data_IF_860801686888
#
_entry.id   IF_860801686888
#
_cell.length_a   1.000
_cell.length_b   1.000
_cell.length_c   1.000
_cell.angle_alpha   90.00
_cell.angle_beta   90.00
_cell.angle_gamma   90.00
#
_symmetry.space_group_name_H-M   'P 1'
#
loop_
_entity.id
_entity.type
_entity.pdbx_description
1 polymer ?
#
# COMPACT_ATOMS: atom_id res chain seq x y z
N UNK A 1 -7.09 -11.26 -11.60
CA UNK A 1 -7.08 -11.55 -10.15
C UNK A 1 -7.19 -10.40 -9.19
N UNK A 2 -8.93 -10.11 -8.99
CA UNK A 2 -8.67 -8.97 -8.03
C UNK A 2 -8.91 -9.72 -6.83
N UNK A 3 -8.08 -9.73 -5.62
CA UNK A 3 -8.22 -10.90 -4.80
C UNK A 3 -8.67 -10.23 -3.49
N UNK A 4 -8.92 -8.32 -3.70
CA UNK A 4 -9.83 -7.84 -2.45
C UNK A 4 -11.06 -7.73 -2.50
N UNK A 5 -12.20 -8.06 -1.65
CA UNK A 5 -13.56 -8.00 -1.81
C UNK A 5 -14.14 -9.74 -1.29
N UNK A 6 -15.43 -9.50 -1.70
CA UNK A 6 -16.54 -10.79 -0.97
C UNK A 6 -16.54 -12.05 -1.63
N UNK A 7 -15.73 -11.69 -3.39
CA UNK A 7 -16.38 -13.03 -3.55
C UNK A 7 -15.49 -14.89 -3.20
N UNK A 8 -15.94 -15.03 -3.97
CA UNK A 8 -14.99 -16.29 -4.09
C UNK A 8 -13.47 -16.62 -4.14
N UNK A 9 -12.77 -16.64 -3.01
CA UNK A 9 -11.27 -16.69 -3.31
C UNK A 9 -10.46 -15.26 -3.14
N UNK A 10 -11.49 -14.20 -2.70
CA UNK A 10 -11.29 -12.88 -2.01
C UNK A 10 -11.13 -13.11 -1.02
N UNK A 11 -10.55 -11.57 -0.23
CA UNK A 11 -10.45 -11.39 1.13
C UNK A 11 -10.64 -10.05 1.25
N UNK A 12 -11.37 -9.97 2.51
CA UNK A 12 -11.79 -8.57 2.93
C UNK A 12 -11.03 -8.33 3.79
N UNK A 13 -9.76 -7.18 3.65
CA UNK A 13 -8.51 -6.97 4.81
C UNK A 13 -9.23 -6.03 5.82
N UNK A 14 -8.80 -5.95 6.72
CA UNK A 14 -8.88 -4.85 7.84
C UNK A 14 -7.91 -3.98 7.68
N UNK A 15 -6.28 -4.27 7.02
CA UNK A 15 -5.56 -3.44 6.99
C UNK A 15 -4.89 -3.66 5.47
N UNK A 16 -4.50 -2.84 4.71
CA UNK A 16 -3.65 -3.31 3.65
C UNK A 16 -2.15 -2.27 3.75
N UNK A 17 -1.26 -2.76 3.49
CA UNK A 17 -0.20 -2.40 3.22
C UNK A 17 0.50 -2.67 1.67
N UNK A 18 0.43 -1.63 1.53
CA UNK A 18 0.97 -1.33 0.25
C UNK A 18 2.43 -1.40 -0.46
N UNK A 19 3.16 -2.66 -0.33
CA UNK A 19 4.59 -2.56 -0.21
C UNK A 19 5.21 -2.33 -1.46
N UNK A 20 5.82 -1.46 -1.63
CA UNK A 20 6.78 -0.87 -3.22
C UNK A 20 7.92 -0.35 -2.76
N UNK A 21 8.75 -1.03 -4.14
CA UNK A 21 9.92 -0.19 -4.36
C UNK A 21 10.11 0.85 -4.49
N UNK A 22 9.43 1.73 -4.01
CA UNK A 22 9.82 3.35 -4.12
C UNK A 22 11.78 3.06 -4.18
N UNK A 23 11.87 3.63 -5.49
CA UNK A 23 13.11 4.39 -6.28
C UNK A 23 12.97 5.70 -5.19
N UNK A 24 13.85 5.57 -4.38
CA UNK A 24 13.54 7.06 -3.60
C UNK A 24 15.45 7.72 -3.98
N UNK A 25 16.07 6.74 -5.07
CA UNK A 25 16.81 7.70 -6.11
C UNK A 25 16.26 8.45 -6.81
N UNK A 26 16.63 9.92 -6.64
CA UNK A 26 16.26 11.22 -7.68
C UNK A 26 16.22 10.88 -9.03
N UNK A 27 16.52 10.02 -9.51
CA UNK A 27 15.69 9.54 -10.70
C UNK A 27 14.51 9.83 -10.92
N UNK A 28 14.25 10.59 -12.21
CA UNK A 28 12.93 10.46 -12.70
C UNK A 28 11.84 9.82 -12.84
N UNK A 29 10.35 10.13 -13.05
CA UNK A 29 9.08 8.81 -12.59
C UNK A 29 9.13 8.07 -14.00
N UNK A 30 9.84 8.65 -14.87
CA UNK A 30 10.41 8.12 -16.23
C UNK A 30 11.35 6.78 -16.21
N UNK A 31 12.23 6.93 -15.09
CA UNK A 31 13.26 6.34 -14.77
C UNK A 31 13.30 5.34 -13.23
N UNK A 32 11.96 5.36 -12.81
CA UNK A 32 11.95 4.85 -11.39
C UNK A 32 10.72 3.92 -11.77
N UNK A 33 10.83 3.00 -11.61
CA UNK A 33 9.79 1.46 -11.88
C UNK A 33 8.97 1.88 -11.31
N UNK A 34 8.65 2.76 -10.42
CA UNK A 34 7.32 2.72 -8.95
C UNK A 34 7.82 5.03 -8.66
N UNK A 35 6.67 5.82 -8.79
CA UNK A 35 6.66 6.88 -8.23
C UNK A 35 5.87 7.01 -6.84
N UNK A 36 6.17 7.74 -5.79
CA UNK A 36 5.32 8.31 -5.21
C UNK A 36 3.86 8.46 -5.35
N UNK A 37 3.93 9.10 -6.42
CA UNK A 37 2.28 9.79 -6.86
C UNK A 37 1.82 8.35 -7.33
N UNK A 38 2.67 7.56 -8.24
CA UNK A 38 1.64 6.55 -8.61
C UNK A 38 1.40 5.54 -7.29
N UNK A 39 2.60 5.65 -6.18
CA UNK A 39 1.29 4.71 -4.77
C UNK A 39 0.64 4.76 -4.42
N UNK A 40 0.18 6.16 -4.12
CA UNK A 40 -0.90 7.07 -3.61
C UNK A 40 -1.83 7.00 -4.48
N UNK A 41 -1.78 7.06 -6.18
CA UNK A 41 -2.80 6.70 -6.62
C UNK A 41 -3.31 5.40 -7.01
N UNK A 42 -2.80 4.68 -6.90
CA UNK A 42 -2.97 3.14 -6.45
C UNK A 42 -3.69 2.80 -5.25
N UNK A 43 -2.96 3.10 -3.85
CA UNK A 43 -4.00 3.42 -2.63
C UNK A 43 -5.23 3.86 -2.48
N UNK A 44 -5.05 5.06 -3.43
CA UNK A 44 -6.50 5.37 -2.98
C UNK A 44 -7.85 4.95 -4.29
N UNK A 45 -7.36 3.60 -4.61
CA UNK A 45 -8.09 2.88 -5.28
C UNK A 45 -8.51 1.62 -4.64
N UNK A 46 -7.95 1.36 -3.61
CA UNK A 46 -7.82 0.10 -3.41
C UNK A 46 -9.11 0.24 -2.11
N UNK A 47 -10.13 -0.84 -1.93
CA UNK A 47 -11.58 -0.61 -1.23
C UNK A 47 -10.97 -1.52 -0.10
N UNK A 48 -10.39 -0.59 1.21
CA UNK A 48 -10.25 -1.11 2.21
C UNK A 48 -9.63 0.79 2.85
N UNK A 49 -10.59 0.90 3.75
CA UNK A 49 -10.34 2.31 4.41
C UNK A 49 -8.94 2.20 5.14
N UNK A 50 -8.23 1.20 5.80
CA UNK A 50 -6.86 1.31 6.86
C UNK A 50 -5.98 1.20 5.31
N UNK A 51 -5.71 1.41 4.46
CA UNK A 51 -4.39 1.64 3.29
C UNK A 51 -3.74 2.42 3.22
N UNK A 52 -2.41 1.90 3.83
CA UNK A 52 -0.96 2.25 4.18
C UNK A 52 0.12 2.13 3.22
N UNK A 53 0.96 2.93 2.59
CA UNK A 53 1.85 3.67 1.63
C UNK A 53 3.00 3.57 3.11
N UNK A 54 3.94 2.26 3.57
CA UNK A 54 4.88 2.37 4.16
C UNK A 54 6.32 2.73 3.66
N UNK A 55 7.03 4.03 4.30
CA UNK A 55 7.97 4.21 3.69
C UNK A 55 9.21 3.41 4.63
N UNK A 56 10.39 3.32 3.85
CA UNK A 56 11.64 2.70 4.07
C UNK A 56 11.83 3.39 5.82
N UNK A 57 12.16 1.91 6.75
CA UNK A 57 12.42 2.61 7.96
C UNK A 57 11.75 2.97 9.26
N UNK A 58 10.27 3.12 8.51
CA UNK A 58 8.82 3.48 8.82
C UNK A 58 8.53 2.47 9.96
N UNK A 59 8.47 2.68 11.14
CA UNK A 59 7.57 1.64 12.12
C UNK A 59 6.08 1.78 12.59
N UNK A 60 5.35 0.58 12.09
CA UNK A 60 4.38 -0.07 12.05
C UNK A 60 4.37 -0.42 13.49
N UNK A 61 2.88 -0.09 14.49
CA UNK A 61 3.00 -0.87 15.89
C UNK A 61 1.67 -1.00 15.53
N UNK A 62 1.49 -3.15 15.86
CA UNK A 62 -0.22 -3.23 16.23
C UNK A 62 0.30 -3.54 17.94
N UNK A 63 -0.90 -2.40 18.25
CA UNK A 63 -1.20 -2.48 19.85
C UNK A 63 -2.76 -2.38 19.36
N UNK A 64 -3.31 -2.82 21.11
CA UNK A 64 -5.17 -2.81 21.00
C UNK A 64 -5.75 -3.35 20.15
N UNK A 65 -5.40 -4.04 19.24
CA UNK A 65 -6.53 -4.93 17.85
C UNK A 65 -6.71 -3.72 17.13
N UNK A 66 -4.86 -2.65 16.74
CA UNK A 66 -5.02 -1.64 15.95
C UNK A 66 -3.77 -1.20 15.54
N UNK A 67 -3.66 -1.47 13.74
CA UNK A 67 -2.29 -0.62 13.66
C UNK A 67 -2.23 0.92 13.35
N UNK A 68 -1.06 1.36 14.16
CA UNK A 68 -0.61 2.79 14.63
C UNK A 68 0.54 2.96 13.87
#
# INVERSE_FOLDING_TARGET
NNILGSGAGQVEPDYVLLSHILELAHAGVDESRWSLDMALERASKINCEQTYVPMWGEKLVWKNNKLN
#
